data_IF_577440821615
#
_entry.id   IF_577440821615
#
_cell.length_a   1.000
_cell.length_b   1.000
_cell.length_c   1.000
_cell.angle_alpha   90.00
_cell.angle_beta   90.00
_cell.angle_gamma   90.00
#
_symmetry.space_group_name_H-M   'P 1'
#
loop_
_entity.id
_entity.type
_entity.pdbx_description
1 polymer ?
#
# COMPACT_ATOMS: atom_id res chain seq x y z
N UNK A 1 -1.99 -13.11 10.18
CA UNK A 1 -2.21 -13.35 8.64
C UNK A 1 -1.58 -13.41 7.26
N UNK A 2 -2.02 -13.91 6.19
CA UNK A 2 -1.47 -13.63 4.95
C UNK A 2 -2.25 -12.48 4.30
N UNK A 3 -1.66 -11.30 3.76
CA UNK A 3 -2.42 -10.43 3.57
C UNK A 3 -1.92 -9.76 2.19
N UNK A 4 -3.03 -9.88 0.98
CA UNK A 4 -2.60 -9.17 -0.27
C UNK A 4 -2.90 -7.95 -0.16
N UNK A 5 -1.68 -6.91 -0.47
CA UNK A 5 -2.15 -5.58 -0.83
C UNK A 5 -1.85 -5.10 -2.38
N UNK A 6 -3.07 -4.71 -2.88
CA UNK A 6 -2.97 -4.20 -4.47
C UNK A 6 -3.10 -2.55 -4.30
N UNK A 7 -2.58 -2.08 -5.48
CA UNK A 7 -3.01 -0.42 -5.08
C UNK A 7 -2.40 0.17 -6.61
N UNK A 8 -3.51 1.19 -6.80
CA UNK A 8 -3.52 2.06 -7.93
C UNK A 8 -3.15 3.48 -7.81
N UNK A 9 -1.78 4.05 -7.93
CA UNK A 9 -1.72 5.55 -7.74
C UNK A 9 -1.58 6.32 -8.98
N UNK A 10 -2.44 7.43 -8.85
CA UNK A 10 -1.79 8.20 -10.12
C UNK A 10 -0.91 8.27 -10.28
N UNK A 11 0.15 8.59 -11.43
CA UNK A 11 1.01 9.13 -11.29
C UNK A 11 1.26 10.06 -12.10
N UNK A 12 0.55 10.70 -12.73
CA UNK A 12 0.29 12.29 -13.65
C UNK A 12 1.06 13.37 -12.87
N UNK A 13 1.19 13.65 -11.47
CA UNK A 13 1.89 14.53 -11.42
C UNK A 13 2.77 14.39 -10.29
N UNK A 14 3.60 15.14 -9.89
CA UNK A 14 4.77 15.04 -8.95
C UNK A 14 4.65 14.57 -7.71
N UNK A 15 3.59 15.30 -6.74
CA UNK A 15 2.95 14.80 -6.06
C UNK A 15 2.46 13.41 -5.66
N UNK A 16 1.51 12.74 -7.18
CA UNK A 16 1.29 11.43 -7.45
C UNK A 16 2.09 10.31 -7.49
N UNK A 17 3.92 10.60 -7.92
CA UNK A 17 4.89 9.69 -7.76
C UNK A 17 5.20 9.72 -6.51
N UNK A 18 5.18 10.64 -5.57
CA UNK A 18 5.78 10.77 -4.34
C UNK A 18 4.69 9.62 -3.42
N UNK A 19 3.61 9.91 -3.79
CA UNK A 19 2.96 8.84 -2.94
C UNK A 19 2.45 7.05 -3.45
N UNK A 20 3.33 6.94 -4.61
CA UNK A 20 3.65 5.75 -5.02
C UNK A 20 4.56 5.57 -4.20
N UNK A 21 5.71 6.03 -4.22
CA UNK A 21 6.85 5.60 -3.81
C UNK A 21 6.90 5.45 -2.24
N UNK A 22 6.22 6.21 -1.73
CA UNK A 22 5.52 6.27 -0.28
C UNK A 22 5.16 4.44 0.35
N UNK A 23 4.18 4.77 -0.56
CA UNK A 23 3.51 3.04 -1.03
C UNK A 23 4.23 2.08 -0.63
N UNK A 24 4.61 2.38 -1.62
CA UNK A 24 5.81 0.90 -2.24
C UNK A 24 6.59 0.66 -0.84
N UNK A 25 7.04 1.63 -0.04
CA UNK A 25 8.49 1.53 0.93
C UNK A 25 7.84 1.89 2.17
N UNK A 26 6.52 1.68 1.99
CA UNK A 26 5.94 0.49 3.52
C UNK A 26 5.74 -0.38 3.47
N UNK A 27 5.04 -0.93 1.87
CA UNK A 27 4.80 -2.18 1.71
C UNK A 27 5.95 -3.32 1.32
N UNK A 28 7.21 -2.53 0.97
CA UNK A 28 8.10 -3.68 1.08
C UNK A 28 8.37 -3.38 2.70
N UNK A 29 8.49 -2.92 3.99
CA UNK A 29 8.68 -3.12 5.77
C UNK A 29 8.03 -4.20 5.72
N UNK A 30 6.78 -4.26 5.42
CA UNK A 30 5.90 -5.25 5.87
C UNK A 30 6.10 -6.94 5.00
N UNK A 31 6.29 -6.50 3.73
CA UNK A 31 6.55 -8.09 3.01
C UNK A 31 7.07 -7.61 2.01
N UNK A 32 6.69 -8.61 0.53
CA UNK A 32 7.34 -8.62 -0.33
C UNK A 32 6.96 -8.46 -1.57
N UNK A 33 6.90 -7.92 -2.62
CA UNK A 33 6.50 -7.66 -3.69
C UNK A 33 6.16 -8.90 -4.86
N UNK A 34 5.23 -8.98 -5.36
CA UNK A 34 5.03 -10.18 -6.47
C UNK A 34 4.78 -9.71 -7.37
N UNK A 35 3.65 -8.79 -7.95
CA UNK A 35 4.14 -8.12 -9.18
C UNK A 35 3.96 -6.37 -8.23
N UNK A 36 3.92 -5.74 -9.63
CA UNK A 36 4.69 -4.07 -9.59
C UNK A 36 3.98 -3.65 -8.47
N UNK A 37 2.38 -3.20 -8.65
CA UNK A 37 1.39 -2.65 -7.35
C UNK A 37 0.78 -4.05 -6.70
N UNK A 38 1.70 -4.77 -6.14
CA UNK A 38 1.24 -6.00 -5.54
C UNK A 38 2.04 -6.49 -4.19
N UNK A 39 1.63 -6.32 -3.48
CA UNK A 39 2.46 -7.17 -2.29
C UNK A 39 1.86 -7.81 -1.16
N UNK A 40 2.51 -9.21 -1.11
CA UNK A 40 2.03 -9.84 -0.04
C UNK A 40 2.93 -9.59 1.25
N UNK A 41 2.02 -9.82 2.21
CA UNK A 41 2.77 -9.86 3.81
C UNK A 41 2.02 -10.65 4.67
N UNK A 42 2.90 -11.10 5.46
CA UNK A 42 2.76 -11.77 6.73
C UNK A 42 2.28 -11.14 8.00
N UNK A 43 0.90 -10.63 8.65
CA UNK A 43 0.82 -9.46 9.38
C UNK A 43 0.24 -10.49 10.57
N UNK A 44 -0.07 -9.59 11.42
CA UNK A 44 -1.09 -9.84 13.06
C UNK A 44 -1.66 -8.94 12.58
N UNK A 45 -3.38 -8.82 13.31
CA UNK A 45 -4.32 -8.18 13.62
C UNK A 45 -3.58 -6.46 13.85
N UNK A 46 -2.59 -6.09 14.83
CA UNK A 46 -2.35 -4.97 14.98
C UNK A 46 -1.51 -4.54 14.33
N UNK A 47 -0.86 -4.86 13.63
CA UNK A 47 0.07 -4.42 12.16
C UNK A 47 -0.90 -4.41 11.08
N UNK A 48 -1.79 -4.92 10.53
CA UNK A 48 -2.25 -4.81 9.72
C UNK A 48 -3.51 -4.09 9.78
N UNK A 49 -3.70 -3.28 11.36
CA UNK A 49 -4.60 -1.63 11.69
C UNK A 49 -3.95 -0.86 10.93
N UNK A 50 -2.30 -1.13 11.70
CA UNK A 50 -1.45 0.21 11.93
C UNK A 50 -0.83 0.35 10.44
N UNK A 51 -0.74 -0.98 9.35
CA UNK A 51 -0.58 -0.52 7.87
C UNK A 51 -1.70 0.02 7.22
N UNK A 52 -2.59 0.13 7.66
CA UNK A 52 -3.86 -0.09 6.85
C UNK A 52 -4.06 1.48 6.95
N UNK A 53 -3.95 1.76 8.17
CA UNK A 53 -4.17 3.36 8.58
C UNK A 53 -3.53 3.97 8.29
N UNK A 54 -1.86 3.73 8.03
CA UNK A 54 -0.61 4.39 7.43
C UNK A 54 -0.67 4.67 5.75
N UNK A 55 -1.27 3.51 4.87
CA UNK A 55 -1.31 3.61 3.88
C UNK A 55 -2.53 4.90 3.00
N UNK A 56 -3.70 4.57 4.21
CA UNK A 56 -4.41 5.53 3.70
C UNK A 56 -4.27 6.61 3.73
N UNK A 57 -3.18 6.94 4.85
CA UNK A 57 -3.09 8.26 4.92
C UNK A 57 -2.08 8.80 3.83
N UNK A 58 -1.14 8.07 3.32
CA UNK A 58 -0.52 8.38 2.08
C UNK A 58 -1.37 8.94 0.88
N UNK A 59 -1.59 7.41 0.78
CA UNK A 59 -3.01 7.95 -0.81
C UNK A 59 -3.94 9.41 -0.91
N UNK A 60 -4.37 9.56 -1.83
CA UNK A 60 -5.42 10.44 -1.79
C UNK A 60 -6.29 9.62 -2.65
N UNK A 61 -7.83 9.73 -2.22
CA UNK A 61 -8.71 8.59 -2.09
C UNK A 61 -9.33 9.38 -3.28
N UNK A 62 -8.92 10.50 -3.68
CA UNK A 62 -10.00 10.82 -4.99
C UNK A 62 -9.31 10.75 -6.07
N UNK A 63 -8.43 10.01 -5.95
CA UNK A 63 -7.36 9.55 -7.65
C UNK A 63 -6.78 8.63 -7.98
N UNK A 64 -6.23 7.68 -6.10
CA UNK A 64 -5.68 6.49 -5.76
C UNK A 64 -6.54 5.59 -5.79
N UNK A 65 -6.71 3.92 -5.47
CA UNK A 65 -7.11 3.11 -4.72
C UNK A 65 -6.18 2.07 -3.83
N UNK A 66 -6.67 1.62 -2.93
CA UNK A 66 -6.23 0.59 -2.18
C UNK A 66 -7.05 -0.48 -1.86
N UNK A 67 -6.38 -1.08 -1.87
CA UNK A 67 -7.72 -2.99 -1.19
C UNK A 67 -6.36 -3.96 -0.68
N UNK A 68 -7.02 -4.21 0.53
CA UNK A 68 -6.72 -5.44 1.07
C UNK A 68 -7.33 -6.47 1.13
N UNK A 69 -6.81 -7.63 0.90
CA UNK A 69 -7.72 -9.37 0.43
C UNK A 69 -6.67 -9.84 1.82
N UNK A 70 -7.94 -10.72 2.48
CA UNK A 70 -7.06 -11.83 3.45
C UNK A 70 -7.69 -13.16 3.04
#
# INVERSE_FOLDING_TARGET
MLVLITYDVNTETAAGKTRLRKVAKQCVNYGRRVQNSVFECILDNAQCIALKALLTDIIDSKVDSLRFYY
#
